data_IF_671124111330
#
_entry.id   IF_671124111330
#
_cell.length_a   1.000
_cell.length_b   1.000
_cell.length_c   1.000
_cell.angle_alpha   90.00
_cell.angle_beta   90.00
_cell.angle_gamma   90.00
#
_symmetry.space_group_name_H-M   'P 1'
#
loop_
_entity.id
_entity.type
_entity.pdbx_description
1 polymer ?
#
# COMPACT_ATOMS: atom_id res chain seq x y z
N UNK A 1 -23.59 -16.24 24.22
CA UNK A 1 -23.37 -15.59 23.31
C UNK A 1 -23.29 -16.35 21.83
N UNK A 2 -22.99 -17.62 22.15
CA UNK A 2 -22.78 -18.64 21.09
C UNK A 2 -24.36 -18.91 20.41
N UNK A 3 -25.20 -18.71 21.04
CA UNK A 3 -26.52 -18.93 20.68
C UNK A 3 -27.02 -17.43 19.70
N UNK A 4 -26.73 -16.72 20.15
CA UNK A 4 -27.16 -15.61 19.72
C UNK A 4 -26.57 -14.72 18.24
N UNK A 5 -25.61 -15.57 18.20
CA UNK A 5 -25.10 -15.07 16.96
C UNK A 5 -25.09 -16.08 15.63
N UNK A 6 -25.78 -17.39 16.08
CA UNK A 6 -26.18 -18.20 15.41
C UNK A 6 -27.24 -17.99 14.78
N UNK A 7 -28.54 -17.46 15.57
CA UNK A 7 -29.73 -16.35 15.50
C UNK A 7 -29.39 -15.23 13.99
N UNK A 8 -28.63 -14.85 14.01
CA UNK A 8 -28.30 -13.51 12.98
C UNK A 8 -27.67 -14.23 11.96
N UNK A 9 -27.39 -15.45 11.56
CA UNK A 9 -26.79 -16.01 10.40
C UNK A 9 -27.91 -16.63 9.78
N UNK A 10 -28.94 -16.70 10.27
CA UNK A 10 -30.30 -17.52 9.45
C UNK A 10 -31.56 -16.92 8.28
N UNK A 11 -31.06 -15.38 8.41
CA UNK A 11 -31.66 -14.82 7.67
C UNK A 11 -30.26 -13.85 6.68
N UNK A 12 -29.29 -14.42 6.58
CA UNK A 12 -28.00 -13.97 5.39
C UNK A 12 -28.72 -13.67 3.89
N UNK A 13 -29.36 -12.51 3.48
CA UNK A 13 -29.40 -12.38 2.26
C UNK A 13 -27.47 -12.33 1.49
N UNK A 14 -27.29 -13.32 0.99
CA UNK A 14 -26.01 -12.83 0.87
C UNK A 14 -26.13 -12.42 -0.68
N UNK A 15 -25.39 -11.29 0.08
CA UNK A 15 -25.17 -10.40 -1.52
C UNK A 15 -24.01 -10.99 -2.32
N UNK A 16 -24.05 -11.22 -3.47
CA UNK A 16 -23.50 -11.51 -4.49
C UNK A 16 -23.28 -10.85 -6.16
N UNK A 17 -21.94 -10.11 -6.19
CA UNK A 17 -21.59 -9.33 -7.04
C UNK A 17 -20.83 -9.78 -7.78
N UNK A 18 -20.38 -9.68 -9.06
CA UNK A 18 -19.52 -9.83 -9.75
C UNK A 18 -18.26 -8.93 -9.13
N UNK A 19 -18.46 -8.01 -8.67
CA UNK A 19 -17.39 -7.25 -8.18
C UNK A 19 -16.99 -7.50 -6.76
N UNK A 20 -18.19 -8.09 -5.94
CA UNK A 20 -17.62 -9.03 -4.92
C UNK A 20 -16.69 -10.09 -4.86
N UNK A 21 -17.20 -10.82 -5.72
CA UNK A 21 -16.21 -12.37 -5.94
C UNK A 21 -15.25 -12.00 -6.44
N UNK A 22 -14.47 -10.68 -7.26
CA UNK A 22 -13.38 -10.18 -7.66
C UNK A 22 -12.76 -9.66 -6.47
N UNK A 23 -13.34 -8.83 -5.47
CA UNK A 23 -12.44 -8.61 -5.09
C UNK A 23 -12.31 -9.47 -3.70
N UNK A 24 -12.92 -10.22 -3.30
CA UNK A 24 -12.25 -11.54 -2.63
C UNK A 24 -11.09 -12.25 -3.05
N UNK A 25 -10.96 -12.40 -4.62
CA UNK A 25 -10.33 -13.61 -4.64
C UNK A 25 -9.15 -12.45 -5.48
N UNK A 26 -9.11 -11.44 -5.54
CA UNK A 26 -7.93 -10.07 -5.98
C UNK A 26 -7.03 -9.70 -4.46
N UNK A 27 -8.11 -9.50 -3.57
CA UNK A 27 -6.80 -9.07 -2.36
C UNK A 27 -6.77 -10.11 -1.87
N UNK A 28 -6.56 -11.00 -1.38
CA UNK A 28 -5.29 -12.16 -1.25
C UNK A 28 -3.83 -12.15 -1.77
N UNK A 29 -4.38 -12.05 -3.23
CA UNK A 29 -3.29 -11.61 -4.33
C UNK A 29 -2.22 -10.89 -4.26
N UNK A 30 -2.81 -9.37 -4.25
CA UNK A 30 -2.59 -8.01 -4.36
C UNK A 30 -1.98 -7.97 -2.65
N UNK A 31 -2.42 -8.56 -1.74
CA UNK A 31 -2.12 -8.64 -0.18
C UNK A 31 -0.27 -9.19 -0.46
N UNK A 32 -0.72 -10.65 -0.78
CA UNK A 32 0.71 -11.16 -1.01
C UNK A 32 1.76 -10.79 -1.78
N UNK A 33 1.44 -10.69 -3.49
CA UNK A 33 2.40 -9.53 -3.80
C UNK A 33 2.78 -8.46 -2.91
N UNK A 34 1.93 -7.35 -2.22
CA UNK A 34 2.65 -6.47 -1.40
C UNK A 34 3.63 -6.72 -0.81
N UNK A 35 3.20 -7.59 0.15
CA UNK A 35 3.90 -8.44 0.94
C UNK A 35 5.36 -8.85 0.83
N UNK A 36 5.33 -9.67 -0.75
CA UNK A 36 6.32 -10.04 -1.45
C UNK A 36 7.71 -8.93 -1.71
N UNK A 37 6.86 -7.84 -2.53
CA UNK A 37 7.22 -6.84 -3.13
C UNK A 37 8.31 -6.17 -1.97
N UNK A 38 7.47 -5.98 -1.05
CA UNK A 38 8.26 -5.07 0.18
C UNK A 38 8.98 -5.60 1.27
N UNK A 39 8.91 -7.24 1.37
CA UNK A 39 9.39 -7.96 2.01
C UNK A 39 8.75 -7.78 3.36
N UNK A 40 7.48 -7.82 3.65
CA UNK A 40 6.88 -7.22 4.61
C UNK A 40 5.89 -8.67 5.14
N UNK A 41 6.16 -8.70 6.65
CA UNK A 41 5.10 -9.91 7.43
C UNK A 41 3.81 -9.24 7.64
N UNK A 42 2.99 -9.70 7.04
CA UNK A 42 1.43 -9.20 6.88
C UNK A 42 1.06 -10.35 7.88
N UNK A 43 0.21 -10.15 9.29
CA UNK A 43 -0.29 -10.88 9.52
C UNK A 43 -1.85 -10.84 9.63
N UNK A 44 -2.42 -11.88 9.41
CA UNK A 44 -3.81 -12.24 8.97
C UNK A 44 -5.09 -11.50 10.26
N UNK A 45 -5.61 -11.16 10.18
CA UNK A 45 -6.26 -10.49 11.49
C UNK A 45 -8.48 -10.68 11.28
N UNK A 46 -8.45 -10.65 12.68
CA UNK A 46 -10.07 -10.46 12.70
C UNK A 46 -11.00 -8.83 12.70
N UNK A 47 -12.08 -8.96 13.44
CA UNK A 47 -12.99 -7.94 13.58
C UNK A 47 -12.11 -7.30 15.13
N UNK A 48 -11.52 -6.10 15.09
CA UNK A 48 -11.28 -5.04 16.41
C UNK A 48 -12.53 -4.14 16.71
N UNK A 49 -12.69 -4.69 18.15
CA UNK A 49 -13.63 -4.07 18.70
C UNK A 49 -13.26 -2.89 19.22
N UNK A 50 -13.60 -1.55 19.56
CA UNK A 50 -12.95 -1.07 19.96
C UNK A 50 -13.60 -1.07 21.53
N UNK A 51 -12.44 -0.81 22.65
CA UNK A 51 -12.62 -1.07 24.03
C UNK A 51 -13.48 0.26 24.53
N UNK A 52 -13.15 1.80 24.38
CA UNK A 52 -13.84 2.71 24.34
C UNK A 52 -15.43 2.97 24.06
N UNK A 53 -15.54 2.33 22.83
CA UNK A 53 -17.10 2.39 22.52
C UNK A 53 -17.06 1.10 21.69
N UNK A 54 -17.60 0.04 22.21
CA UNK A 54 -17.63 -1.28 21.96
C UNK A 54 -19.11 -1.71 20.72
N UNK A 55 -19.52 -0.24 20.37
CA UNK A 55 -20.43 -0.41 19.69
C UNK A 55 -20.11 -0.06 18.11
N UNK A 56 -18.43 0.24 18.06
CA UNK A 56 -17.29 0.62 16.87
C UNK A 56 -16.94 -0.72 16.77
N UNK A 57 -16.44 -1.18 15.48
CA UNK A 57 -15.76 -2.42 15.17
C UNK A 57 -14.93 -2.16 13.66
N UNK A 58 -13.83 -2.68 13.78
CA UNK A 58 -13.38 -2.88 11.98
C UNK A 58 -12.41 -3.73 12.02
N UNK A 59 -12.60 -4.68 10.39
CA UNK A 59 -11.09 -5.35 10.24
C UNK A 59 -10.27 -4.76 9.12
N UNK A 60 -9.28 -4.92 9.17
CA UNK A 60 -8.55 -4.77 7.62
C UNK A 60 -8.15 -5.57 7.60
N UNK A 61 -7.94 -5.42 6.22
CA UNK A 61 -7.03 -7.00 5.71
C UNK A 61 -6.10 -7.77 6.27
N UNK A 62 -5.48 -6.61 6.78
CA UNK A 62 -4.00 -7.58 7.20
C UNK A 62 -3.38 -6.34 8.44
N UNK A 63 -2.30 -6.67 9.22
CA UNK A 63 -1.77 -6.01 10.44
C UNK A 63 0.19 -5.92 9.78
N UNK A 64 0.19 -4.84 10.04
CA UNK A 64 2.00 -4.60 9.83
C UNK A 64 2.47 -4.33 11.23
N UNK A 65 3.12 -5.43 11.88
CA UNK A 65 3.57 -5.31 13.39
C UNK A 65 3.03 -4.72 14.42
N UNK A 66 3.16 -3.91 15.14
CA UNK A 66 2.14 -3.10 16.28
C UNK A 66 1.62 -1.89 15.37
N UNK A 67 1.79 -0.92 15.13
CA UNK A 67 1.33 0.67 14.74
C UNK A 67 0.24 0.51 13.16
N UNK A 68 0.46 -0.36 12.12
CA UNK A 68 0.13 -0.15 10.71
C UNK A 68 -1.03 -1.14 10.92
N UNK A 69 -1.63 -0.81 9.91
CA UNK A 69 -2.85 -1.65 9.30
C UNK A 69 -2.91 -1.52 7.92
N UNK A 70 -2.90 -2.49 6.98
CA UNK A 70 -3.03 -2.86 5.37
C UNK A 70 -4.49 -2.44 5.14
N UNK A 71 -4.65 -1.90 4.04
CA UNK A 71 -5.87 -1.79 3.56
C UNK A 71 -6.02 -2.20 2.07
N UNK A 72 -6.35 -3.23 0.97
CA UNK A 72 -6.45 -3.31 -0.05
C UNK A 72 -7.82 -3.31 -0.89
N UNK A 73 -7.63 -2.19 -2.21
CA UNK A 73 -8.84 -2.67 -2.58
C UNK A 73 -8.66 -2.64 -4.68
N UNK A 74 -9.55 -3.86 -4.73
CA UNK A 74 -9.53 -4.35 -5.89
C UNK A 74 -10.92 -3.95 -6.90
N UNK A 75 -10.75 -2.58 -7.57
CA UNK A 75 -12.22 -1.97 -7.79
C UNK A 75 -12.49 -2.21 -9.07
N UNK A 76 -13.27 -3.38 -9.28
CA UNK A 76 -13.91 -3.65 -10.66
C UNK A 76 -13.73 -3.31 -11.44
N UNK A 77 -14.02 -1.53 -11.62
CA UNK A 77 -13.99 -0.60 -12.63
C UNK A 77 -12.60 -0.71 -13.70
N UNK A 78 -12.16 -1.06 -12.53
CA UNK A 78 -10.36 -0.70 -13.00
C UNK A 78 -9.73 -2.15 -13.50
N UNK A 79 -10.58 -3.14 -13.55
CA UNK A 79 -9.84 -4.39 -14.04
C UNK A 79 -9.05 -4.72 -15.06
N UNK A 80 -9.21 -3.49 -15.72
CA UNK A 80 -8.74 -4.18 -17.50
C UNK A 80 -7.98 -2.89 -17.95
N UNK A 81 -8.41 -1.49 -17.38
CA UNK A 81 -7.89 -0.30 -17.76
C UNK A 81 -7.01 0.82 -16.57
N UNK A 82 -6.39 1.42 -17.49
CA UNK A 82 -5.36 2.42 -16.95
C UNK A 82 -6.30 3.29 -15.52
N UNK A 83 -5.66 3.50 -14.43
CA UNK A 83 -6.60 4.06 -13.21
C UNK A 83 -6.09 5.24 -13.45
N UNK A 84 -7.58 6.10 -13.31
CA UNK A 84 -7.37 7.22 -13.52
C UNK A 84 -8.50 8.03 -12.04
N UNK A 85 -8.29 9.70 -11.95
CA UNK A 85 -9.45 10.21 -10.82
C UNK A 85 -10.45 9.57 -11.20
N UNK A 86 -11.19 9.26 -12.49
CA UNK A 86 -12.78 8.95 -12.84
C UNK A 86 -13.01 7.76 -12.62
N UNK A 87 -12.08 6.71 -12.49
CA UNK A 87 -11.92 5.10 -11.84
C UNK A 87 -11.70 5.01 -10.60
N UNK A 88 -11.15 5.90 -9.83
CA UNK A 88 -10.83 6.14 -8.50
C UNK A 88 -11.04 7.45 -7.73
N UNK A 89 -12.64 7.73 -7.47
CA UNK A 89 -12.35 9.39 -6.98
C UNK A 89 -12.08 9.56 -5.67
N UNK A 90 -11.77 8.48 -5.13
CA UNK A 90 -11.37 8.22 -3.71
C UNK A 90 -9.78 8.88 -4.01
N UNK A 91 -8.90 8.82 -5.06
CA UNK A 91 -8.02 9.39 -4.80
C UNK A 91 -7.31 10.56 -5.87
N UNK A 92 -6.84 11.08 -5.65
CA UNK A 92 -6.53 12.43 -6.11
C UNK A 92 -4.79 12.91 -6.49
N UNK A 93 -3.99 13.20 -7.33
CA UNK A 93 -2.37 13.20 -7.24
C UNK A 93 -2.47 14.88 -7.37
N UNK A 94 -1.31 15.20 -6.81
CA UNK A 94 -1.06 16.42 -6.25
C UNK A 94 0.58 16.74 -6.47
N UNK A 95 0.98 17.01 -7.87
CA UNK A 95 2.65 17.07 -7.75
C UNK A 95 3.46 15.58 -8.05
N UNK A 96 2.66 14.68 -8.46
CA UNK A 96 3.34 13.41 -8.49
C UNK A 96 2.59 12.22 -7.20
N UNK A 97 2.24 13.21 -6.81
CA UNK A 97 1.69 12.54 -5.01
C UNK A 97 0.16 12.29 -4.82
N UNK A 98 0.20 10.97 -5.16
CA UNK A 98 -1.16 10.14 -4.36
C UNK A 98 -1.80 10.65 -3.06
N UNK A 99 -2.61 10.72 -3.28
CA UNK A 99 -3.39 11.50 -1.81
C UNK A 99 -4.63 10.51 -1.92
N UNK A 100 -5.26 10.34 -0.75
CA UNK A 100 -6.78 10.29 -0.45
C UNK A 100 -7.15 11.12 -0.11
N UNK A 101 -8.82 11.26 -0.66
CA UNK A 101 -10.21 12.24 -0.64
C UNK A 101 -9.94 11.89 0.48
N UNK A 102 -10.48 13.30 1.17
CA UNK A 102 -10.76 13.09 2.59
C UNK A 102 -12.33 13.32 2.93
N UNK A 103 -13.06 13.34 1.97
CA UNK A 103 -14.39 13.23 1.78
C UNK A 103 -15.12 12.16 1.35
N UNK A 104 -14.21 10.86 0.84
CA UNK A 104 -14.25 10.35 0.92
C UNK A 104 -14.55 8.68 1.49
N UNK A 105 -15.83 7.98 1.44
CA UNK A 105 -16.11 6.83 2.24
C UNK A 105 -15.04 6.08 2.96
N UNK A 106 -13.99 6.05 1.80
CA UNK A 106 -12.29 5.18 2.31
C UNK A 106 -11.76 5.93 3.35
N UNK A 107 -11.88 7.14 3.79
CA UNK A 107 -11.14 7.85 4.32
C UNK A 107 -11.40 7.35 5.58
N UNK A 108 -12.61 7.52 5.75
CA UNK A 108 -13.56 7.43 6.82
C UNK A 108 -13.37 5.88 7.39
N UNK A 109 -13.23 4.99 6.41
CA UNK A 109 -12.73 3.22 6.56
C UNK A 109 -11.63 3.23 7.47
N UNK A 110 -10.41 3.82 6.94
CA UNK A 110 -9.08 3.97 7.13
C UNK A 110 -9.29 4.81 8.75
N UNK A 111 -9.83 5.95 8.93
CA UNK A 111 -9.80 6.24 10.60
C UNK A 111 -10.67 5.49 10.74
N UNK A 112 -11.91 5.21 11.20
CA UNK A 112 -12.25 3.72 11.90
C UNK A 112 -11.61 2.52 12.16
N UNK A 113 -10.66 1.99 11.03
CA UNK A 113 -9.64 0.98 11.04
C UNK A 113 -8.36 1.50 12.49
N UNK A 114 -7.64 2.54 12.12
CA UNK A 114 -7.25 3.16 13.05
C UNK A 114 -7.29 3.24 14.64
N UNK A 115 -8.65 3.56 14.51
CA UNK A 115 -9.40 3.59 15.54
C UNK A 115 -9.44 2.88 16.69
N UNK A 116 -10.18 1.74 15.84
CA UNK A 116 -10.69 0.14 16.64
C UNK A 116 -9.55 -0.41 16.91
N UNK A 117 -8.29 -0.25 16.15
CA UNK A 117 -6.67 -1.37 16.15
C UNK A 117 -6.16 -0.81 17.14
N UNK A 118 -6.07 0.89 17.08
CA UNK A 118 -5.34 1.96 18.14
C UNK A 118 -3.74 1.44 17.77
N UNK A 119 -3.96 1.63 16.17
CA UNK A 119 -2.83 1.81 15.21
C UNK A 119 -2.72 2.99 14.73
N UNK A 120 -1.61 3.81 14.28
CA UNK A 120 -1.21 4.64 13.90
C UNK A 120 -1.14 4.95 12.69
N UNK A 121 -1.04 4.14 11.40
CA UNK A 121 -0.52 4.29 10.19
C UNK A 121 -1.35 3.25 9.15
N UNK A 122 -2.40 3.48 8.25
CA UNK A 122 -2.62 2.36 7.50
C UNK A 122 -2.32 2.96 5.61
N UNK A 123 -1.22 1.45 5.39
CA UNK A 123 -1.05 1.36 4.26
C UNK A 123 -2.66 0.66 2.91
N UNK A 124 -3.15 2.23 2.32
CA UNK A 124 -3.93 1.68 1.49
C UNK A 124 -3.27 1.09 0.15
N UNK A 125 -3.31 -0.08 -0.42
CA UNK A 125 -2.81 -0.16 -1.32
C UNK A 125 -4.20 -0.28 -2.63
N UNK A 126 -3.47 -0.30 -4.19
CA UNK A 126 -4.33 -0.95 -4.71
C UNK A 126 -4.18 -1.93 -5.60
N UNK A 127 -4.56 -3.16 -6.34
CA UNK A 127 -3.94 -4.36 -7.02
C UNK A 127 -3.90 -3.10 -8.30
N UNK A 128 -2.45 -2.99 -8.71
CA UNK A 128 -2.36 -2.59 -9.90
C UNK A 128 -2.56 -4.42 -10.66
N UNK A 129 -3.28 -4.31 -11.36
CA UNK A 129 -3.13 -5.89 -12.26
C UNK A 129 -2.34 -5.50 -13.63
N UNK A 130 -1.19 -6.61 -13.46
CA UNK A 130 -0.12 -6.34 -14.51
C UNK A 130 -0.27 -6.34 -15.67
N UNK A 131 -0.54 -5.03 -15.73
CA UNK A 131 -0.26 -4.11 -17.05
C UNK A 131 0.28 -3.01 -17.55
N UNK A 132 1.32 -3.17 -16.89
CA UNK A 132 2.83 -1.88 -17.35
C UNK A 132 3.73 -2.49 -18.24
N UNK A 133 3.12 -2.54 -19.22
CA UNK A 133 3.71 -2.78 -20.98
C UNK A 133 3.42 -1.55 -21.71
N UNK A 134 3.92 -0.97 -21.83
CA UNK A 134 3.56 -0.02 -22.80
C UNK A 134 5.25 -0.41 -23.77
N UNK A 135 4.65 -0.58 -24.91
CA UNK A 135 5.51 -1.56 -25.59
C UNK A 135 6.02 -0.37 -26.41
N UNK A 136 7.26 0.23 -26.30
CA UNK A 136 7.38 1.12 -27.38
C UNK A 136 7.61 0.55 -29.04
N UNK A 137 7.99 1.20 -30.02
CA UNK A 137 7.75 0.63 -31.34
C UNK A 137 9.09 0.13 -31.71
N UNK A 138 9.76 -0.08 -30.83
CA UNK A 138 11.25 -0.87 -31.15
C UNK A 138 11.28 -1.93 -30.07
N UNK A 139 10.13 -2.53 -29.37
CA UNK A 139 10.03 -3.71 -28.47
C UNK A 139 11.06 -3.50 -26.98
N UNK A 140 11.06 -2.27 -26.69
CA UNK A 140 11.94 -2.52 -25.64
C UNK A 140 10.94 -1.76 -24.44
N UNK A 141 11.28 -2.64 -23.21
CA UNK A 141 10.32 -2.37 -22.15
C UNK A 141 11.11 -1.46 -21.45
N UNK A 142 10.45 -0.05 -21.64
CA UNK A 142 10.87 1.07 -20.23
C UNK A 142 10.13 0.22 -19.11
N UNK A 143 10.82 -0.71 -18.43
CA UNK A 143 10.37 -0.69 -16.92
C UNK A 143 11.43 -0.07 -16.04
N UNK A 144 10.62 1.52 -15.44
CA UNK A 144 11.49 1.19 -13.99
C UNK A 144 11.64 0.40 -13.81
N UNK A 145 13.32 0.62 -13.16
CA UNK A 145 13.20 -0.93 -12.73
C UNK A 145 12.16 -1.05 -11.11
N UNK A 146 11.25 -2.18 -11.23
CA UNK A 146 11.02 -2.79 -10.06
C UNK A 146 11.63 -2.77 -9.12
N UNK A 147 13.15 -3.20 -9.28
CA UNK A 147 13.92 -3.04 -8.16
C UNK A 147 14.40 -2.01 -7.04
N UNK A 148 14.74 -0.68 -7.96
CA UNK A 148 14.80 0.64 -7.94
C UNK A 148 13.61 1.50 -6.52
N UNK A 149 12.40 0.68 -7.36
CA UNK A 149 11.14 1.03 -6.57
C UNK A 149 11.32 0.12 -5.39
N UNK A 150 11.88 -0.82 -5.20
CA UNK A 150 11.42 -1.77 -4.33
C UNK A 150 12.72 -1.40 -3.22
N UNK A 151 13.94 -1.06 -3.83
CA UNK A 151 14.79 -0.26 -2.79
C UNK A 151 14.34 1.03 -2.54
N UNK A 152 13.62 1.89 -3.10
CA UNK A 152 13.32 3.21 -2.49
C UNK A 152 11.90 2.92 -0.86
N UNK A 153 11.63 1.92 -1.18
CA UNK A 153 10.33 1.87 -0.19
C UNK A 153 11.25 0.96 0.81
N UNK A 154 12.06 0.14 0.87
CA UNK A 154 12.68 -0.53 1.97
C UNK A 154 13.23 0.55 2.62
N UNK A 155 13.94 1.41 1.88
CA UNK A 155 14.93 2.91 2.54
C UNK A 155 13.63 3.23 3.30
N UNK A 156 13.12 3.89 2.75
CA UNK A 156 11.73 4.81 3.69
C UNK A 156 11.30 4.19 4.38
N UNK A 157 10.94 2.69 4.73
CA UNK A 157 10.26 2.09 5.69
C UNK A 157 11.19 2.05 7.05
N UNK A 158 12.19 1.93 6.57
CA UNK A 158 13.63 1.84 7.31
C UNK A 158 13.86 3.08 8.34
N UNK A 159 13.44 4.58 7.71
CA UNK A 159 13.88 5.49 7.58
C UNK A 159 12.55 5.84 9.02
N UNK A 160 11.61 5.66 8.32
CA UNK A 160 10.05 6.06 9.42
C UNK A 160 9.97 5.06 10.85
N UNK A 161 10.28 3.94 10.74
CA UNK A 161 10.52 3.01 11.65
C UNK A 161 11.46 2.94 13.14
N UNK A 162 12.88 4.04 12.32
CA UNK A 162 13.64 4.35 12.97
C UNK A 162 13.16 5.93 13.71
N UNK A 163 11.75 6.29 13.47
CA UNK A 163 11.54 7.73 13.62
C UNK A 163 12.45 8.77 13.07
N UNK A 164 13.49 8.37 12.29
CA UNK A 164 14.13 9.24 11.49
C UNK A 164 13.43 10.21 10.90
N UNK A 165 13.97 11.84 10.34
CA UNK A 165 13.39 12.21 9.32
C UNK A 165 13.61 12.42 8.03
N UNK A 166 12.45 12.37 6.94
CA UNK A 166 12.24 11.91 5.79
C UNK A 166 13.72 12.42 5.31
N UNK A 167 14.11 13.84 5.41
CA UNK A 167 15.48 13.84 4.25
C UNK A 167 16.42 12.82 4.51
N UNK A 168 16.69 12.52 5.60
CA UNK A 168 17.83 11.33 5.65
C UNK A 168 17.60 10.40 4.59
N UNK A 169 16.98 10.14 3.52
CA UNK A 169 16.68 9.64 2.40
C UNK A 169 17.81 10.28 1.61
N UNK A 170 17.48 11.06 1.26
CA UNK A 170 18.25 12.01 -0.11
C UNK A 170 20.31 12.66 0.81
N UNK A 171 19.63 13.30 1.46
CA UNK A 171 20.77 13.73 2.17
C UNK A 171 22.03 12.87 2.80
N UNK A 172 21.90 11.73 3.01
CA UNK A 172 22.81 10.87 3.79
C UNK A 172 22.74 9.42 3.04
N UNK A 173 21.93 8.81 3.15
CA UNK A 173 21.27 7.21 2.57
C UNK A 173 22.44 7.09 0.82
N UNK A 174 21.86 7.84 0.46
CA UNK A 174 21.86 8.19 -1.32
C UNK A 174 23.20 8.29 -1.80
N UNK A 175 23.88 9.65 -1.27
CA UNK A 175 25.38 9.47 -1.34
C UNK A 175 26.15 8.15 -0.61
N UNK A 176 25.47 7.76 0.03
CA UNK A 176 26.38 6.62 1.09
C UNK A 176 26.15 5.40 0.17
N UNK A 177 25.00 5.21 -0.37
CA UNK A 177 25.01 4.05 -1.61
C UNK A 177 25.37 4.21 -2.87
N UNK A 178 25.79 5.42 -3.13
CA UNK A 178 26.36 6.36 -4.62
C UNK A 178 27.97 5.77 -4.56
N UNK A 179 28.88 6.38 -3.44
CA UNK A 179 29.62 6.11 -3.14
C UNK A 179 30.42 4.56 -2.65
N UNK A 180 29.31 3.70 -1.96
CA UNK A 180 29.74 2.12 -1.84
C UNK A 180 29.47 1.59 -2.89
N UNK A 181 28.80 1.71 -3.83
CA UNK A 181 28.61 1.64 -5.03
C UNK A 181 30.13 1.49 -6.11
N UNK A 182 29.87 2.55 -6.12
CA UNK A 182 31.20 3.36 -6.95
C UNK A 182 32.69 2.71 -6.67
N UNK A 183 32.97 2.65 -5.07
CA UNK A 183 34.09 2.14 -4.70
C UNK A 183 34.43 0.59 -4.65
N UNK A 184 33.35 -0.38 -4.64
CA UNK A 184 33.64 -1.87 -4.03
C UNK A 184 32.96 -2.79 -5.46
N UNK A 185 31.63 -1.66 -6.16
CA UNK A 185 30.77 -2.61 -7.32
C UNK A 185 31.72 -2.25 -8.57
N UNK A 186 31.90 -0.74 -8.73
CA UNK A 186 32.32 0.11 -10.16
C UNK A 186 31.33 0.76 -10.45
N UNK A 187 31.80 1.39 -11.15
CA UNK A 187 31.12 2.98 -11.67
C UNK A 187 30.31 2.69 -12.71
N UNK A 188 29.73 1.19 -13.33
CA UNK A 188 29.15 0.93 -14.26
C UNK A 188 27.89 0.90 -14.04
N UNK A 189 27.84 0.23 -12.57
CA UNK A 189 26.60 0.06 -11.69
C UNK A 189 26.08 1.39 -10.73
N UNK A 190 26.44 2.58 -11.01
CA UNK A 190 26.59 4.04 -10.26
C UNK A 190 24.69 4.55 -11.00
N UNK A 191 24.79 4.33 -12.43
CA UNK A 191 23.46 4.73 -13.17
C UNK A 191 22.20 4.07 -12.92
N UNK A 192 22.69 2.86 -11.92
CA UNK A 192 21.08 1.91 -11.65
C UNK A 192 20.98 2.69 -10.19
N UNK A 193 22.06 2.67 -9.37
CA UNK A 193 21.43 3.23 -7.98
C UNK A 193 20.69 4.70 -7.91
N UNK A 194 21.55 5.81 -9.03
CA UNK A 194 21.24 6.76 -9.08
C UNK A 194 19.44 6.78 -9.24
N UNK A 195 18.81 5.90 -10.20
CA UNK A 195 17.45 5.60 -10.44
C UNK A 195 16.22 6.15 -8.81
N UNK A 196 16.98 5.16 -7.74
CA UNK A 196 16.49 5.16 -6.35
C UNK A 196 16.20 6.48 -6.19
N UNK A 197 14.36 6.83 -6.74
CA UNK A 197 14.12 8.13 -5.41
C UNK A 197 14.25 7.53 -4.04
N UNK A 198 14.82 8.67 -3.59
CA UNK A 198 14.54 8.73 -1.64
C UNK A 198 13.98 10.46 -1.24
N UNK A 199 13.16 10.78 -2.29
CA UNK A 199 12.72 12.14 -1.62
C UNK A 199 11.62 12.80 -1.18
N UNK A 200 11.31 13.47 -0.41
CA UNK A 200 10.54 14.02 0.07
C UNK A 200 9.28 13.54 -0.15
N UNK A 201 8.35 13.30 -1.46
CA UNK A 201 7.19 13.09 -2.10
C UNK A 201 6.77 11.80 -1.77
N UNK A 202 8.19 10.68 -1.87
CA UNK A 202 8.30 9.07 -1.97
C UNK A 202 8.10 8.68 -0.37
N UNK A 203 8.38 9.53 0.81
CA UNK A 203 7.99 9.16 1.83
C UNK A 203 7.01 9.35 2.59
N UNK A 204 6.00 10.40 2.28
CA UNK A 204 4.43 11.49 2.98
C UNK A 204 3.65 10.55 1.82
N UNK A 205 3.70 10.06 0.72
CA UNK A 205 3.25 9.08 0.21
C UNK A 205 2.61 7.52 1.08
N UNK A 206 3.82 7.28 1.35
CA UNK A 206 3.69 5.82 1.66
C UNK A 206 4.16 5.66 3.04
N UNK A 207 3.83 6.66 4.15
CA UNK A 207 3.88 6.50 5.68
C UNK A 207 2.76 7.32 6.21
N UNK A 208 2.23 8.28 5.41
CA UNK A 208 1.33 8.54 6.21
C UNK A 208 -0.16 9.55 5.31
N UNK A 209 -0.73 8.36 5.47
CA UNK A 209 -2.53 8.62 5.43
C UNK A 209 -2.83 8.41 6.45
#
# INVERSE_FOLDING_TARGET
MKVYAKQLQQNKKTFFSRATSHGIINEKIALHKYCEMYDLIAEPCGLFISKERPHLAASPDALLGSETTIEIKCPYASRSRNITSTSVPYLYEINGILNLNKNSPYYYQIQGQSYCTNRKYCNLKKEKILKSSRIDSTGNIQKANESCLQASYKIAYRIARNKKPHTIGEDLIKPCLLDAVTLVIGEQHVAKIKQISLSNTTIHEHIFI
#
